data_IF_729077450677
#
_entry.id   IF_729077450677
#
_cell.length_a   1.000
_cell.length_b   1.000
_cell.length_c   1.000
_cell.angle_alpha   90.00
_cell.angle_beta   90.00
_cell.angle_gamma   90.00
#
_symmetry.space_group_name_H-M   'P 1'
#
loop_
_entity.id
_entity.type
_entity.pdbx_description
1 polymer ?
#
# COMPACT_ATOMS: atom_id res chain seq x y z
N UNK A 1 -4.35 -3.22 -27.30
CA UNK A 1 -3.33 -4.09 -26.70
C UNK A 1 -3.73 -5.20 -26.69
N UNK A 2 -4.78 -5.78 -26.06
CA UNK A 2 -5.47 -7.21 -26.01
C UNK A 2 -5.17 -8.19 -26.80
N UNK A 3 -6.10 -7.46 -28.28
CA UNK A 3 -6.00 -8.17 -29.18
C UNK A 3 -4.82 -9.00 -29.82
N UNK A 4 -3.50 -8.19 -29.82
CA UNK A 4 -2.19 -8.58 -29.75
C UNK A 4 -1.33 -9.65 -28.83
N UNK A 5 -2.11 -9.15 -27.64
CA UNK A 5 -0.90 -10.27 -26.30
C UNK A 5 -2.00 -10.71 -25.45
N UNK A 6 -3.05 -11.30 -26.16
CA UNK A 6 -3.97 -12.60 -25.31
C UNK A 6 -2.87 -13.99 -24.87
N UNK A 7 -2.09 -14.02 -24.86
CA UNK A 7 -1.46 -14.93 -24.52
C UNK A 7 -0.55 -14.19 -23.21
N UNK A 8 0.08 -13.49 -23.66
CA UNK A 8 0.53 -12.31 -22.21
C UNK A 8 -0.34 -12.03 -21.03
N UNK A 9 -1.24 -12.13 -21.62
CA UNK A 9 -2.33 -11.18 -20.71
C UNK A 9 -2.37 -12.31 -19.45
N UNK A 10 -3.07 -13.49 -20.07
CA UNK A 10 -3.03 -14.79 -19.55
C UNK A 10 -2.10 -15.11 -18.58
N UNK A 11 -1.23 -15.11 -19.32
CA UNK A 11 0.12 -15.57 -18.64
C UNK A 11 0.56 -14.73 -17.71
N UNK A 12 0.40 -13.38 -17.82
CA UNK A 12 0.57 -12.08 -16.13
C UNK A 12 -0.18 -12.42 -14.83
N UNK A 13 -1.86 -12.42 -15.65
CA UNK A 13 -2.33 -12.76 -14.69
C UNK A 13 -2.49 -14.36 -13.80
N UNK A 14 -1.91 -15.19 -14.71
CA UNK A 14 -1.60 -16.34 -13.85
C UNK A 14 -0.37 -16.42 -13.31
N UNK A 15 0.74 -15.54 -13.59
CA UNK A 15 1.77 -15.33 -12.85
C UNK A 15 1.66 -14.49 -11.58
N UNK A 16 0.51 -13.45 -11.58
CA UNK A 16 0.34 -12.48 -10.20
C UNK A 16 -0.26 -13.69 -9.51
N UNK A 17 -0.86 -14.88 -9.59
CA UNK A 17 -1.66 -16.10 -8.60
C UNK A 17 -0.56 -16.68 -8.00
N UNK A 18 0.52 -17.36 -9.15
CA UNK A 18 0.97 -17.92 -8.68
C UNK A 18 1.98 -18.01 -7.20
N UNK A 19 2.34 -17.05 -6.85
CA UNK A 19 2.14 -16.86 -4.93
C UNK A 19 1.53 -17.59 -4.31
N UNK A 20 0.04 -17.07 -4.73
CA UNK A 20 -0.98 -18.05 -3.70
C UNK A 20 -0.63 -19.59 -3.79
N UNK A 21 -0.44 -20.48 -4.65
CA UNK A 21 0.20 -21.85 -4.65
C UNK A 21 1.36 -21.95 -3.38
N UNK A 22 2.10 -20.96 -3.53
CA UNK A 22 3.52 -21.41 -2.55
C UNK A 22 2.78 -20.99 -0.83
N UNK A 23 1.84 -20.06 -1.29
CA UNK A 23 1.18 -19.78 0.38
C UNK A 23 0.65 -20.80 0.86
N UNK A 24 -0.29 -21.48 -0.36
CA UNK A 24 -1.04 -22.66 -0.08
C UNK A 24 0.09 -24.05 0.49
N UNK A 25 0.85 -24.11 -0.08
CA UNK A 25 2.03 -25.32 0.22
C UNK A 25 2.74 -24.84 1.30
N UNK A 26 2.97 -23.67 1.66
CA UNK A 26 3.63 -22.99 3.19
C UNK A 26 2.29 -23.27 4.38
N UNK A 27 1.18 -23.70 3.72
CA UNK A 27 -0.09 -22.77 4.48
C UNK A 27 0.01 -23.37 6.34
N UNK A 28 0.47 -24.07 6.91
CA UNK A 28 0.53 -24.46 7.76
C UNK A 28 2.04 -24.39 8.76
N UNK A 29 3.13 -23.54 8.06
CA UNK A 29 4.08 -22.98 8.03
C UNK A 29 3.88 -21.52 8.77
N UNK A 30 2.76 -20.98 7.61
CA UNK A 30 2.70 -19.31 7.47
C UNK A 30 1.49 -18.95 9.21
N UNK A 31 2.11 -18.14 10.07
CA UNK A 31 1.38 -17.65 11.23
C UNK A 31 -0.36 -16.90 11.03
N UNK A 32 -1.16 -17.29 11.50
CA UNK A 32 -2.25 -16.30 12.00
C UNK A 32 -2.47 -15.43 11.20
N UNK A 33 -1.58 -14.56 11.45
CA UNK A 33 -1.29 -13.01 11.36
C UNK A 33 0.45 -12.66 10.92
N UNK A 34 0.25 -11.83 9.77
CA UNK A 34 1.13 -11.87 8.92
C UNK A 34 1.79 -10.43 8.80
N UNK A 35 3.00 -9.83 8.85
CA UNK A 35 2.93 -8.46 8.67
C UNK A 35 2.77 -8.38 7.20
N UNK A 36 2.34 -7.05 6.95
CA UNK A 36 2.07 -7.02 5.29
C UNK A 36 3.06 -5.27 5.06
N UNK A 37 3.02 -4.53 6.20
CA UNK A 37 3.49 -3.14 6.19
C UNK A 37 4.31 -2.96 7.10
N UNK A 38 5.42 -2.32 7.00
CA UNK A 38 6.45 -1.69 7.56
C UNK A 38 6.49 -0.02 8.01
N UNK A 39 6.98 0.19 9.09
CA UNK A 39 7.12 2.17 9.51
C UNK A 39 9.01 2.08 8.78
N UNK A 40 8.93 3.41 8.78
CA UNK A 40 10.38 4.09 8.53
C UNK A 40 11.84 3.31 9.63
N UNK A 41 11.07 2.51 10.52
CA UNK A 41 12.29 2.07 12.04
C UNK A 41 11.85 0.48 11.28
N UNK A 42 11.68 0.15 10.38
CA UNK A 42 11.96 -0.95 10.26
C UNK A 42 10.44 -2.18 10.71
N UNK A 43 9.81 -1.61 12.05
CA UNK A 43 8.92 -2.41 12.90
C UNK A 43 7.39 -2.75 11.96
N UNK A 44 7.18 -3.36 11.94
CA UNK A 44 5.54 -4.33 11.58
C UNK A 44 4.71 -3.44 12.17
N UNK A 45 3.64 -2.60 11.26
CA UNK A 45 2.71 -1.72 11.96
C UNK A 45 1.05 -1.97 11.29
N UNK A 46 1.85 -2.78 9.92
CA UNK A 46 0.12 -3.03 9.71
C UNK A 46 0.62 -5.18 9.79
N UNK A 47 -0.85 -5.84 9.84
CA UNK A 47 -0.65 -6.39 10.05
C UNK A 47 -2.06 -7.22 8.61
N UNK A 48 -1.91 -8.16 8.27
CA UNK A 48 -3.35 -9.29 8.07
C UNK A 48 -2.73 -10.21 7.94
N UNK A 49 -4.65 -11.05 7.66
CA UNK A 49 -4.50 -12.50 8.11
C UNK A 49 -3.64 -13.37 7.12
N UNK A 50 -3.72 -14.70 7.61
CA UNK A 50 -3.25 -15.57 6.74
C UNK A 50 -3.58 -15.34 5.68
N UNK A 51 -5.25 -15.82 5.26
CA UNK A 51 -5.95 -15.55 4.05
C UNK A 51 -5.87 -14.52 3.40
N UNK A 52 -5.91 -13.41 4.13
CA UNK A 52 -5.54 -12.39 3.16
C UNK A 52 -4.30 -11.84 2.97
N UNK A 53 -3.18 -12.21 3.47
CA UNK A 53 -1.57 -12.12 3.00
C UNK A 53 -1.56 -12.60 1.90
N UNK A 54 -2.44 -14.10 2.13
CA UNK A 54 -1.72 -15.06 0.70
C UNK A 54 -2.46 -14.92 -0.73
N UNK A 55 -3.92 -14.79 -0.37
CA UNK A 55 -4.72 -14.65 -0.84
C UNK A 55 -5.54 -13.52 -1.84
N UNK A 56 -5.32 -12.14 -0.55
CA UNK A 56 -6.21 -10.95 -0.91
C UNK A 56 -5.01 -10.19 -1.72
N UNK A 57 -3.85 -10.10 -0.86
CA UNK A 57 -2.75 -9.37 -2.19
C UNK A 57 -2.42 -9.59 -2.88
N UNK A 58 -2.42 -10.73 -3.82
CA UNK A 58 -2.57 -11.16 -5.52
C UNK A 58 -3.70 -10.51 -6.11
N UNK A 59 -4.99 -10.89 -5.51
CA UNK A 59 -6.04 -10.57 -6.09
C UNK A 59 -6.18 -9.11 -6.44
N UNK A 60 -5.77 -8.39 -5.34
CA UNK A 60 -5.69 -6.87 -5.39
C UNK A 60 -4.86 -6.74 -6.53
N UNK A 61 -3.76 -7.39 -6.77
CA UNK A 61 -2.69 -6.88 -7.82
C UNK A 61 -3.10 -7.28 -9.23
N UNK A 62 -4.11 -8.54 -9.36
CA UNK A 62 -4.87 -8.81 -10.52
C UNK A 62 -5.66 -7.89 -11.00
N UNK A 63 -6.59 -7.55 -9.85
CA UNK A 63 -7.90 -6.20 -10.01
C UNK A 63 -7.19 -5.14 -10.38
N UNK A 64 -5.83 -4.52 -10.08
CA UNK A 64 -4.95 -3.66 -10.81
C UNK A 64 -4.47 -3.84 -12.18
N UNK A 65 -3.97 -4.81 -12.06
CA UNK A 65 -3.52 -5.29 -13.80
C UNK A 65 -4.51 -4.86 -14.36
N UNK A 66 -5.90 -5.76 -14.18
CA UNK A 66 -6.77 -5.74 -15.38
C UNK A 66 -7.56 -4.11 -15.19
N UNK A 67 -6.98 -3.57 -14.33
CA UNK A 67 -7.53 -1.77 -14.69
C UNK A 67 -6.75 -0.94 -15.70
N UNK A 68 -5.34 -1.23 -14.79
CA UNK A 68 -4.09 -0.85 -15.95
C UNK A 68 -4.54 -0.71 -17.14
N UNK A 69 -4.80 -2.15 -17.81
CA UNK A 69 -5.20 -2.66 -19.15
C UNK A 69 -6.66 -1.75 -19.29
N UNK A 70 -7.64 -1.92 -18.72
CA UNK A 70 -8.62 -1.16 -19.39
C UNK A 70 -8.15 -0.03 -19.73
N UNK A 71 -7.72 1.27 -19.04
CA UNK A 71 -7.81 2.21 -18.99
C UNK A 71 -6.51 2.67 -20.46
N UNK A 72 -5.49 1.59 -20.44
CA UNK A 72 -4.44 1.71 -21.73
C UNK A 72 -4.96 1.15 -23.04
N UNK A 73 -6.36 0.60 -23.22
CA UNK A 73 -6.76 -0.49 -23.99
C UNK A 73 -7.57 0.53 -24.70
N UNK A 74 -8.32 1.58 -24.13
CA UNK A 74 -9.32 2.49 -24.12
C UNK A 74 -9.00 4.02 -24.63
N UNK A 75 -7.30 4.12 -24.16
CA UNK A 75 -6.88 5.46 -24.88
C UNK A 75 -6.70 5.59 -26.31
N UNK A 76 -7.23 6.49 -26.87
CA UNK A 76 -7.57 6.87 -28.49
C UNK A 76 -6.07 6.94 -29.08
N UNK A 77 -5.11 7.33 -28.05
CA UNK A 77 -3.51 7.59 -28.80
C UNK A 77 -2.93 6.22 -28.58
N UNK A 78 -3.29 5.30 -27.57
CA UNK A 78 -2.68 4.11 -27.89
C UNK A 78 -2.45 3.00 -28.71
N UNK A 79 -3.39 3.31 -29.80
CA UNK A 79 -3.70 2.01 -30.51
C UNK A 79 -2.16 1.59 -31.19
N UNK A 80 -1.52 2.56 -31.73
CA UNK A 80 0.17 2.43 -31.95
C UNK A 80 1.17 2.41 -31.30
N UNK A 81 0.87 2.58 -29.68
CA UNK A 81 1.82 2.29 -28.83
C UNK A 81 2.92 0.95 -29.17
N UNK A 82 4.18 1.54 -28.41
CA UNK A 82 5.29 0.10 -28.82
C UNK A 82 5.43 -1.14 -28.12
N UNK A 83 5.45 -2.42 -28.63
CA UNK A 83 5.00 -3.52 -28.26
C UNK A 83 5.60 -3.57 -26.92
N UNK A 84 6.94 -2.94 -26.43
CA UNK A 84 7.95 -2.55 -25.79
C UNK A 84 6.93 -2.23 -24.35
N UNK A 85 6.20 -1.16 -24.43
CA UNK A 85 5.66 -0.26 -23.60
C UNK A 85 4.38 -1.40 -23.11
N UNK A 86 3.48 -2.29 -24.10
CA UNK A 86 2.60 -2.93 -23.64
C UNK A 86 2.98 -3.93 -23.27
N UNK A 87 4.10 -4.66 -23.06
CA UNK A 87 4.94 -5.68 -22.50
C UNK A 87 4.73 -5.23 -20.92
N UNK A 88 5.62 -4.07 -20.52
CA UNK A 88 5.55 -3.54 -19.00
C UNK A 88 4.46 -3.48 -18.94
N UNK A 89 3.74 -2.81 -19.10
CA UNK A 89 1.90 -2.69 -18.62
C UNK A 89 1.96 -3.86 -18.08
N UNK A 90 1.55 -5.49 -19.43
CA UNK A 90 1.43 -6.42 -18.21
C UNK A 90 2.48 -7.10 -17.52
N UNK A 91 3.37 -6.85 -17.02
CA UNK A 91 4.21 -7.38 -16.79
C UNK A 91 4.45 -6.95 -15.16
N UNK A 92 4.49 -5.73 -15.07
CA UNK A 92 4.65 -4.85 -14.26
C UNK A 92 3.98 -5.17 -12.47
N UNK A 93 2.43 -5.72 -12.97
CA UNK A 93 2.00 -5.78 -11.69
C UNK A 93 2.62 -7.22 -11.25
N UNK A 94 2.34 -8.44 -12.26
CA UNK A 94 3.80 -9.71 -12.05
C UNK A 94 4.18 -9.46 -11.01
N UNK A 95 5.76 -8.42 -11.25
CA UNK A 95 6.58 -8.25 -11.12
C UNK A 95 6.75 -7.91 -9.41
N UNK A 96 5.91 -6.97 -9.55
CA UNK A 96 5.53 -6.23 -8.17
C UNK A 96 4.80 -7.52 -6.72
N UNK A 97 3.93 -7.92 -7.65
CA UNK A 97 3.46 -8.88 -6.81
C UNK A 97 4.34 -9.87 -5.97
N UNK A 98 5.48 -11.10 -6.81
CA UNK A 98 6.36 -11.58 -6.67
C UNK A 98 7.28 -10.76 -5.26
N UNK A 99 7.49 -9.49 -5.81
CA UNK A 99 8.10 -9.44 -4.51
C UNK A 99 7.40 -9.16 -3.70
N UNK A 100 6.17 -8.55 -3.20
CA UNK A 100 5.31 -8.12 -2.13
C UNK A 100 5.28 -9.39 -1.68
N UNK A 101 4.75 -10.15 -2.07
CA UNK A 101 4.68 -11.63 -1.30
C UNK A 101 5.71 -12.60 -0.95
N UNK A 102 6.73 -12.49 -1.84
CA UNK A 102 7.52 -12.92 -1.48
C UNK A 102 8.44 -12.37 -0.17
N UNK A 103 8.58 -10.77 -0.30
CA UNK A 103 8.67 -10.27 1.04
C UNK A 103 7.69 -10.87 2.17
N UNK A 104 6.65 -10.55 2.19
CA UNK A 104 5.86 -11.03 3.27
C UNK A 104 5.78 -12.56 3.83
N UNK A 105 6.21 -13.48 3.05
CA UNK A 105 6.61 -14.97 3.34
C UNK A 105 7.67 -15.36 3.75
N UNK A 106 8.97 -14.76 3.52
CA UNK A 106 10.22 -14.45 4.31
C UNK A 106 9.69 -13.81 5.61
N UNK A 107 8.98 -12.72 5.83
CA UNK A 107 9.12 -12.60 6.77
C UNK A 107 8.42 -12.94 7.87
N UNK A 108 7.28 -13.69 7.20
CA UNK A 108 6.48 -14.81 8.45
C UNK A 108 6.78 -16.38 8.83
N UNK A 109 8.19 -16.45 7.82
CA UNK A 109 8.65 -17.75 8.08
C UNK A 109 9.94 -17.45 9.00
N UNK A 110 9.90 -16.40 9.55
CA UNK A 110 10.97 -15.79 10.86
C UNK A 110 12.73 -15.53 9.92
N UNK A 111 12.49 -15.53 8.87
CA UNK A 111 13.74 -15.17 7.96
C UNK A 111 14.44 -13.93 8.45
N UNK A 112 15.55 -13.69 9.16
CA UNK A 112 16.10 -12.49 9.41
C UNK A 112 16.20 -11.63 8.26
N UNK A 113 15.92 -10.79 7.44
CA UNK A 113 16.40 -9.49 7.11
C UNK A 113 15.98 -8.46 6.98
N UNK A 114 16.15 -7.32 6.55
CA UNK A 114 16.05 -6.51 7.59
C UNK A 114 14.49 -5.58 6.53
N UNK A 115 13.29 -5.23 6.59
CA UNK A 115 12.62 -4.35 5.88
C UNK A 115 12.92 -3.20 5.57
N UNK A 116 13.98 -2.40 6.26
CA UNK A 116 14.35 -1.10 5.90
C UNK A 116 15.48 -1.52 4.58
N UNK A 117 15.78 -2.42 4.41
CA UNK A 117 17.22 -2.52 3.26
C UNK A 117 15.89 -2.58 2.09
N UNK A 118 14.94 -3.40 2.29
CA UNK A 118 14.32 -3.40 1.05
C UNK A 118 14.07 -2.30 0.13
N UNK A 119 13.13 -1.54 0.10
CA UNK A 119 12.38 -0.85 -0.41
C UNK A 119 13.63 0.25 -1.49
N UNK A 120 14.67 0.64 -1.00
CA UNK A 120 15.74 1.16 -2.34
C UNK A 120 16.03 0.47 -2.79
N UNK A 121 16.12 -1.25 -2.97
CA UNK A 121 16.33 -1.89 -4.17
C UNK A 121 15.18 -1.97 -4.74
N UNK A 122 13.71 -2.09 -4.27
CA UNK A 122 12.95 -2.15 -4.97
C UNK A 122 12.58 -0.93 -6.00
N UNK A 123 12.65 0.46 -5.73
CA UNK A 123 12.11 1.13 -6.00
C UNK A 123 13.34 1.37 -7.02
N UNK A 124 14.41 1.33 -6.64
CA UNK A 124 15.51 1.62 -7.35
C UNK A 124 15.55 1.09 -8.77
N UNK A 125 15.33 -0.29 -8.69
CA UNK A 125 15.02 -1.46 -10.00
C UNK A 125 13.96 -1.08 -10.56
N UNK A 126 12.94 -0.50 -10.03
CA UNK A 126 11.84 0.13 -10.69
C UNK A 126 12.06 1.56 -11.45
N UNK A 127 12.68 2.44 -11.07
CA UNK A 127 13.34 3.52 -11.63
C UNK A 127 14.09 3.46 -12.94
N UNK A 128 15.24 2.34 -12.89
CA UNK A 128 15.89 1.79 -13.60
C UNK A 128 15.08 1.25 -15.25
N UNK A 129 14.02 0.26 -14.80
CA UNK A 129 13.39 -0.34 -15.35
C UNK A 129 12.35 0.89 -16.18
N UNK A 130 11.99 1.77 -15.25
CA UNK A 130 11.16 2.65 -15.97
C UNK A 130 11.68 4.18 -16.98
N UNK A 131 13.05 3.75 -16.37
CA UNK A 131 13.39 5.13 -17.25
C UNK A 131 13.79 4.77 -18.64
N UNK A 132 14.12 3.35 -18.70
CA UNK A 132 14.83 2.54 -19.70
C UNK A 132 13.60 2.29 -20.61
N UNK A 133 12.40 2.44 -20.42
CA UNK A 133 11.41 2.37 -21.02
C UNK A 133 10.20 4.07 -21.51
N UNK A 134 10.83 4.76 -20.36
CA UNK A 134 9.66 6.26 -20.57
C UNK A 134 10.04 6.39 -22.43
N UNK A 135 11.25 6.44 -22.55
CA UNK A 135 11.89 6.63 -24.19
C UNK A 135 11.16 6.12 -25.38
N UNK A 136 10.26 4.95 -25.00
CA UNK A 136 10.07 4.13 -25.83
C UNK A 136 8.39 4.12 -25.76
N UNK A 137 7.83 5.41 -24.75
CA UNK A 137 6.18 5.48 -24.70
C UNK A 137 6.14 6.60 -25.44
N UNK A 138 5.43 6.42 -27.06
CA UNK A 138 4.94 7.14 -27.68
C UNK A 138 3.26 8.23 -26.66
N UNK A 139 3.02 9.10 -27.43
CA UNK A 139 2.37 10.28 -26.72
C UNK A 139 0.95 9.44 -26.74
N UNK A 140 0.20 9.62 -25.66
CA UNK A 140 -0.99 8.74 -25.30
C UNK A 140 -1.49 9.38 -23.74
N UNK A 141 -2.83 8.82 -23.50
CA UNK A 141 -3.42 9.82 -22.11
C UNK A 141 -3.11 9.23 -21.09
N UNK A 142 -2.88 7.74 -21.11
CA UNK A 142 -2.26 7.26 -19.45
C UNK A 142 -1.11 7.19 -18.95
N UNK A 143 -0.30 6.76 -19.97
CA UNK A 143 0.88 6.09 -19.12
C UNK A 143 2.43 7.38 -19.51
N UNK A 144 2.81 7.85 -19.04
CA UNK A 144 3.94 8.87 -18.79
C UNK A 144 4.19 10.01 -18.43
N UNK A 145 4.73 10.83 -18.81
CA UNK A 145 5.19 12.18 -18.12
C UNK A 145 4.03 12.93 -18.72
N UNK A 146 2.80 13.07 -18.10
CA UNK A 146 1.28 14.18 -18.49
C UNK A 146 1.22 15.31 -18.01
N UNK A 147 1.89 16.57 -18.79
CA UNK A 147 2.39 17.60 -19.04
C UNK A 147 1.34 17.91 -20.07
N UNK A 148 0.73 18.96 -19.98
CA UNK A 148 -0.55 19.77 -20.94
C UNK A 148 0.21 19.75 -22.50
N UNK A 149 1.56 21.04 -22.77
CA UNK A 149 2.09 20.77 -23.48
C UNK A 149 3.09 19.81 -23.97
N UNK A 150 3.10 18.93 -23.38
CA UNK A 150 3.79 17.57 -24.02
C UNK A 150 2.19 16.65 -24.57
N UNK A 151 1.48 17.10 -23.62
CA UNK A 151 0.14 16.20 -24.78
C UNK A 151 -0.36 16.85 -25.86
N UNK A 152 -0.44 17.83 -26.48
CA UNK A 152 0.18 18.48 -27.14
C UNK A 152 0.57 18.64 -28.34
N UNK A 153 1.50 18.40 -28.10
CA UNK A 153 2.80 18.22 -29.07
C UNK A 153 3.69 17.01 -28.97
N UNK A 154 3.77 16.20 -30.14
CA UNK A 154 4.43 14.89 -30.22
C UNK A 154 6.45 15.24 -30.00
N UNK A 155 6.65 16.13 -30.37
CA UNK A 155 7.98 16.74 -30.29
C UNK A 155 8.49 17.00 -28.89
N UNK A 156 7.79 17.96 -27.92
CA UNK A 156 7.45 18.13 -27.03
C UNK A 156 7.63 16.34 -25.92
N UNK A 157 6.58 16.15 -26.23
CA UNK A 157 6.66 14.31 -25.41
C UNK A 157 7.78 13.58 -25.51
N UNK A 158 8.12 13.55 -26.78
CA UNK A 158 9.52 12.88 -27.31
C UNK A 158 10.73 13.29 -26.46
N UNK A 159 10.80 14.54 -26.76
CA UNK A 159 11.84 15.30 -25.68
C UNK A 159 12.12 15.12 -24.53
N UNK A 160 10.64 15.17 -23.93
CA UNK A 160 10.61 15.01 -22.13
C UNK A 160 10.89 13.60 -21.65
N UNK A 161 10.15 12.58 -22.30
CA UNK A 161 10.29 11.15 -22.25
C UNK A 161 11.73 10.54 -22.25
N UNK A 162 12.21 11.16 -23.54
CA UNK A 162 14.47 10.68 -22.98
C UNK A 162 14.95 11.56 -22.43
N UNK A 163 14.29 12.63 -21.96
CA UNK A 163 15.12 13.15 -20.57
C UNK A 163 14.99 12.51 -19.46
N UNK A 164 13.74 12.58 -19.29
CA UNK A 164 12.96 11.74 -17.83
C UNK A 164 13.52 10.19 -17.98
N UNK A 165 13.44 9.65 -18.73
CA UNK A 165 14.08 8.28 -19.29
C UNK A 165 15.77 7.90 -18.39
N UNK A 166 16.05 9.10 -18.80
CA UNK A 166 17.76 9.45 -18.21
C UNK A 166 17.68 9.48 -16.96
N UNK A 167 17.23 10.52 -16.58
CA UNK A 167 16.83 10.97 -15.33
C UNK A 167 16.49 9.94 -14.42
N UNK A 168 15.28 9.10 -14.49
CA UNK A 168 14.71 7.89 -13.63
C UNK A 168 15.92 7.02 -14.08
N UNK A 169 16.30 6.40 -15.08
CA UNK A 169 17.28 5.75 -15.09
C UNK A 169 18.70 5.77 -14.00
N UNK A 170 19.13 6.84 -14.05
CA UNK A 170 20.11 7.38 -13.53
C UNK A 170 19.93 7.94 -11.94
N UNK A 171 18.90 8.00 -11.27
CA UNK A 171 18.10 7.85 -10.50
C UNK A 171 17.99 6.99 -9.56
N UNK A 172 17.08 5.86 -10.28
CA UNK A 172 17.20 4.54 -9.61
C UNK A 172 18.24 3.84 -9.49
N UNK A 173 19.45 4.04 -9.76
CA UNK A 173 21.05 3.59 -9.96
C UNK A 173 21.28 4.65 -8.56
N UNK A 174 21.17 5.33 -8.26
CA UNK A 174 21.62 6.20 -6.97
C UNK A 174 20.33 5.77 -6.08
N UNK A 175 19.03 5.40 -6.19
CA UNK A 175 18.40 4.91 -4.88
C UNK A 175 18.79 3.56 -4.76
N UNK A 176 19.20 2.48 -5.51
CA UNK A 176 20.03 1.60 -5.03
C UNK A 176 21.09 1.90 -4.49
N UNK A 177 22.32 2.51 -4.52
CA UNK A 177 23.52 3.01 -4.01
C UNK A 177 23.11 3.29 -2.90
N UNK A 178 21.57 3.63 -2.39
CA UNK A 178 21.50 4.54 -1.18
C UNK A 178 21.52 3.81 0.02
N UNK A 179 20.88 2.54 -0.42
CA UNK A 179 20.49 1.26 0.63
C UNK A 179 21.71 1.00 0.72
N UNK A 180 22.69 1.08 0.82
CA UNK A 180 24.46 1.14 1.17
C UNK A 180 24.79 2.02 2.30
N UNK A 181 23.95 2.48 2.64
CA UNK A 181 24.44 3.71 3.52
C UNK A 181 23.94 3.89 4.51
N UNK A 182 23.54 4.58 6.10
CA UNK A 182 22.86 4.54 7.11
C UNK A 182 21.43 5.53 6.64
N UNK A 183 20.53 4.66 7.53
CA UNK A 183 18.97 5.21 7.31
C UNK A 183 18.80 6.56 7.10
N UNK A 184 19.14 7.23 7.82
CA UNK A 184 19.28 9.19 7.47
C UNK A 184 19.27 9.06 6.53
N UNK A 185 20.77 8.87 5.82
CA UNK A 185 21.21 9.65 4.62
C UNK A 185 20.48 8.69 3.08
N UNK A 186 20.24 7.36 3.37
CA UNK A 186 19.35 6.31 2.45
C UNK A 186 18.19 7.21 2.25
N UNK A 187 17.10 7.37 3.51
CA UNK A 187 15.83 8.13 3.24
C UNK A 187 16.04 9.62 2.42
N UNK A 188 17.05 10.22 3.22
CA UNK A 188 16.80 11.61 2.44
C UNK A 188 17.63 11.47 0.93
N UNK A 189 18.25 10.52 0.59
CA UNK A 189 18.55 10.43 -1.01
C UNK A 189 17.46 10.01 -1.45
N UNK A 190 16.67 8.83 -0.83
CA UNK A 190 15.54 8.49 -1.90
C UNK A 190 14.88 9.74 -2.06
N UNK A 191 14.41 10.43 -0.82
CA UNK A 191 13.02 11.54 -0.93
C UNK A 191 13.42 12.47 -1.79
N UNK A 192 14.58 12.87 -1.92
CA UNK A 192 15.26 13.86 -3.30
C UNK A 192 15.43 13.73 -4.33
N UNK A 193 15.57 12.15 -4.50
CA UNK A 193 15.68 11.84 -6.10
C UNK A 193 14.47 11.71 -6.67
N UNK A 194 13.09 10.96 -6.00
CA UNK A 194 11.99 10.90 -6.01
C UNK A 194 11.54 12.42 -6.61
N UNK A 195 11.83 13.92 -6.07
CA UNK A 195 10.86 14.95 -5.74
C UNK A 195 11.79 15.26 -7.43
N UNK A 196 13.30 15.36 -7.57
CA UNK A 196 13.53 15.37 -9.06
C UNK A 196 13.41 14.62 -9.75
N UNK A 197 13.13 13.55 -9.65
CA UNK A 197 12.64 12.89 -11.06
C UNK A 197 11.16 12.77 -11.35
N UNK A 198 9.94 13.59 -10.52
CA UNK A 198 9.03 14.07 -10.50
C UNK A 198 9.29 15.34 -11.18
N UNK A 199 9.28 16.38 -10.69
CA UNK A 199 9.24 18.05 -10.80
C UNK A 199 10.60 18.55 -12.17
N UNK A 200 11.48 18.25 -12.14
CA UNK A 200 12.47 18.16 -13.10
C UNK A 200 12.20 18.01 -14.68
N UNK A 201 11.40 16.69 -15.23
CA UNK A 201 10.92 16.63 -16.57
C UNK A 201 9.66 17.47 -16.39
N UNK A 202 9.29 17.98 -15.66
CA UNK A 202 8.27 18.75 -15.80
C UNK A 202 8.68 20.26 -16.28
N UNK A 203 9.77 21.05 -15.25
CA UNK A 203 10.14 21.67 -16.03
C UNK A 203 10.93 22.03 -17.13
N UNK A 204 11.50 20.98 -17.50
CA UNK A 204 12.35 20.45 -18.85
C UNK A 204 11.06 20.75 -19.89
N UNK A 205 9.83 19.96 -19.90
CA UNK A 205 9.30 20.09 -20.79
C UNK A 205 8.36 21.54 -20.95
N UNK A 206 8.08 22.26 -19.98
CA UNK A 206 8.00 24.04 -20.02
C UNK A 206 8.57 24.65 -20.89
N UNK A 207 10.10 24.13 -20.14
CA UNK A 207 11.07 24.90 -21.18
C UNK A 207 11.22 24.82 -22.54
N UNK A 208 11.29 23.45 -22.76
CA UNK A 208 10.90 23.31 -24.14
C UNK A 208 9.73 23.68 -25.19
N UNK A 209 8.76 23.87 -24.30
CA UNK A 209 7.41 24.47 -24.93
C UNK A 209 7.56 26.19 -25.17
N UNK A 210 8.14 26.56 -24.06
CA UNK A 210 8.50 28.13 -23.84
C UNK A 210 9.44 28.40 -25.62
N UNK A 211 10.35 27.49 -25.70
CA UNK A 211 11.40 27.42 -26.67
C UNK A 211 10.58 27.24 -28.29
N UNK A 212 10.09 26.26 -27.81
CA UNK A 212 9.11 25.90 -29.41
C UNK A 212 8.17 27.22 -29.83
N UNK A 213 7.76 27.78 -28.80
CA UNK A 213 6.66 29.06 -28.97
C UNK A 213 7.16 30.40 -29.58
N UNK A 214 8.68 30.51 -28.86
CA UNK A 214 9.79 31.71 -29.31
C UNK A 214 9.98 31.60 -30.59
N UNK A 215 10.03 30.10 -31.02
CA UNK A 215 11.02 29.56 -32.51
C UNK A 215 9.41 30.23 -33.80
N UNK A 216 8.46 30.03 -33.20
CA UNK A 216 7.48 30.11 -33.89
C UNK A 216 7.26 28.63 -34.14
N UNK A 217 7.40 27.47 -33.43
CA UNK A 217 7.65 26.01 -34.29
C UNK A 217 6.06 25.58 -33.32
N UNK A 218 5.22 26.38 -33.03
CA UNK A 218 3.94 26.44 -32.32
C UNK A 218 2.65 26.50 -33.43
N UNK A 219 2.28 25.17 -34.54
CA UNK A 219 1.23 26.03 -35.21
C UNK A 219 0.21 24.87 -35.16
N UNK A 220 -0.85 25.52 -35.27
CA UNK A 220 -2.55 24.45 -35.20
C UNK A 220 -2.07 23.22 -35.92
N UNK A 221 -1.23 22.98 -36.73
CA UNK A 221 -0.94 21.46 -37.04
C UNK A 221 -0.23 20.76 -35.87
N UNK A 222 0.94 20.94 -35.60
CA UNK A 222 1.70 20.96 -34.31
C UNK A 222 1.30 20.78 -33.25
N UNK A 223 -0.06 21.36 -33.08
CA UNK A 223 -0.54 21.35 -31.20
C UNK A 223 -2.15 20.84 -31.61
N UNK A 224 -2.04 19.30 -31.48
CA UNK A 224 -3.24 18.56 -31.48
C UNK A 224 -4.10 18.98 -30.49
N UNK A 225 -5.36 19.34 -30.46
CA UNK A 225 -6.65 19.76 -29.66
C UNK A 225 -6.45 18.12 -28.51
N UNK A 226 -6.82 18.82 -27.38
CA UNK A 226 -7.35 17.51 -26.28
C UNK A 226 -8.44 16.69 -26.69
N UNK A 227 -8.72 16.05 -27.67
CA UNK A 227 -9.45 14.80 -27.54
C UNK A 227 -9.45 13.94 -27.01
N UNK A 228 -9.89 13.75 -25.33
CA UNK A 228 -10.25 12.46 -24.35
C UNK A 228 -11.10 11.91 -24.85
N UNK A 229 -11.29 10.53 -24.33
CA UNK A 229 -12.71 9.58 -23.46
C UNK A 229 -13.92 10.09 -23.87
N UNK A 230 -14.69 9.57 -24.07
CA UNK A 230 -16.28 9.91 -23.63
C UNK A 230 -15.95 9.93 -22.44
N UNK A 231 -16.44 10.96 -21.63
CA UNK A 231 -16.54 11.45 -21.01
C UNK A 231 -17.34 10.43 -19.79
N UNK A 232 -18.59 9.77 -20.23
CA UNK A 232 -19.46 9.04 -19.17
C UNK A 232 -18.70 7.56 -19.03
N UNK A 233 -18.07 7.27 -19.76
CA UNK A 233 -17.37 5.93 -19.60
C UNK A 233 -16.35 6.10 -18.94
N UNK A 234 -15.31 7.27 -19.19
CA UNK A 234 -14.21 7.44 -18.24
C UNK A 234 -14.42 7.78 -16.59
N UNK A 235 -15.47 8.40 -16.68
CA UNK A 235 -16.18 8.96 -15.13
C UNK A 235 -16.20 7.64 -14.38
N UNK A 236 -17.50 6.93 -15.45
CA UNK A 236 -17.71 5.59 -14.41
C UNK A 236 -16.70 4.39 -14.35
N UNK A 237 -15.79 4.48 -14.93
CA UNK A 237 -14.79 3.36 -14.78
C UNK A 237 -13.85 3.94 -13.89
N UNK A 238 -13.26 5.54 -13.40
CA UNK A 238 -13.03 5.87 -12.15
C UNK A 238 -13.79 5.75 -11.05
N UNK A 239 -14.92 6.09 -11.37
CA UNK A 239 -15.45 6.01 -10.06
C UNK A 239 -15.81 4.57 -9.56
N UNK A 240 -15.72 3.58 -10.42
CA UNK A 240 -15.84 2.25 -10.06
C UNK A 240 -14.43 1.73 -9.15
N UNK A 241 -13.26 2.39 -9.72
CA UNK A 241 -12.03 2.22 -9.36
C UNK A 241 -11.72 2.35 -8.13
N UNK A 242 -12.23 3.85 -8.58
CA UNK A 242 -11.90 4.89 -6.84
C UNK A 242 -13.26 4.37 -5.96
N UNK A 243 -13.54 3.44 -5.76
CA UNK A 243 -15.38 2.75 -4.87
C UNK A 243 -14.30 1.76 -4.81
N UNK A 244 -13.81 0.56 -5.74
CA UNK A 244 -12.92 -0.21 -5.42
C UNK A 244 -11.84 -0.61 -4.65
N UNK A 245 -11.10 0.84 -4.65
CA UNK A 245 -10.24 1.23 -4.20
C UNK A 245 -10.35 1.73 -2.60
N UNK A 246 -11.57 2.63 -2.56
CA UNK A 246 -11.95 3.19 -1.31
C UNK A 246 -12.98 2.13 -0.24
N UNK A 247 -13.71 1.40 -0.91
CA UNK A 247 -14.05 -0.51 -0.30
C UNK A 247 -12.74 -0.55 0.13
N UNK A 248 -11.75 -1.30 -0.21
CA UNK A 248 -10.48 -1.55 0.00
C UNK A 248 -9.46 -0.83 0.91
N UNK A 249 -9.21 0.02 0.92
CA UNK A 249 -8.91 1.06 1.89
C UNK A 249 -9.43 1.91 3.00
N UNK A 250 -10.83 2.26 2.95
CA UNK A 250 -12.06 2.84 3.92
C UNK A 250 -12.13 1.76 4.11
N UNK A 251 -12.80 0.53 3.88
CA UNK A 251 -13.72 -0.67 4.81
C UNK A 251 -12.80 -1.17 5.89
N UNK A 252 -11.04 -1.59 6.16
CA UNK A 252 -10.34 -1.30 6.84
C UNK A 252 -10.26 -0.16 8.18
N UNK A 253 -10.53 1.05 7.14
CA UNK A 253 -10.60 2.24 8.46
C UNK A 253 -11.94 2.20 8.99
N UNK A 254 -13.39 1.95 8.69
CA UNK A 254 -14.20 1.40 9.27
C UNK A 254 -13.99 0.33 10.30
N UNK A 255 -14.70 0.01 11.74
CA UNK A 255 -14.25 -1.06 12.32
C UNK A 255 -14.68 -0.30 13.55
N UNK A 256 -14.49 -1.28 14.42
CA UNK A 256 -15.30 -1.04 16.09
C UNK A 256 -14.90 -2.38 16.81
N UNK A 257 -14.98 -1.89 18.25
CA UNK A 257 -15.39 -2.73 19.36
C UNK A 257 -15.50 -2.71 19.98
N UNK A 258 -16.27 -3.75 20.45
CA UNK A 258 -17.62 -3.38 21.29
C UNK A 258 -17.04 -4.53 22.60
N UNK A 259 -17.50 -3.81 23.46
CA UNK A 259 -17.40 -4.86 24.67
C UNK A 259 -18.83 -5.45 25.24
N UNK A 260 -19.54 -6.09 25.32
CA UNK A 260 -20.80 -7.22 26.02
C UNK A 260 -20.81 -7.69 26.71
N UNK A 261 -21.20 -6.88 27.87
CA UNK A 261 -21.29 -7.37 29.61
C UNK A 261 -22.34 -8.46 29.88
N UNK A 262 -22.09 -9.79 30.00
CA UNK A 262 -23.20 -10.73 29.65
C UNK A 262 -23.21 -11.11 31.95
N UNK A 263 -23.98 -12.48 32.16
CA UNK A 263 -23.79 -12.36 33.21
C UNK A 263 -22.95 -13.01 34.02
N UNK A 264 -22.11 -13.38 33.42
CA UNK A 264 -20.94 -14.57 34.12
C UNK A 264 -19.46 -14.10 33.18
N UNK A 265 -19.30 -13.51 31.71
CA UNK A 265 -18.49 -12.63 31.00
C UNK A 265 -18.83 -11.98 30.60
N UNK A 266 -17.46 -10.98 30.07
CA UNK A 266 -18.11 -10.40 29.01
C UNK A 266 -17.65 -10.28 27.42
N UNK A 267 -17.71 -9.96 26.53
CA UNK A 267 -17.28 -10.49 25.39
C UNK A 267 -16.80 -9.37 24.57
N UNK A 268 -15.68 -9.26 23.74
CA UNK A 268 -15.01 -8.26 23.47
C UNK A 268 -15.47 -8.75 21.40
N UNK A 269 -16.22 -8.25 20.74
CA UNK A 269 -16.39 -8.25 19.65
C UNK A 269 -15.50 -7.20 18.72
N UNK A 270 -15.04 -7.68 17.58
CA UNK A 270 -14.01 -6.64 16.73
C UNK A 270 -14.60 -7.01 14.95
N UNK A 271 -14.42 -5.44 14.59
CA UNK A 271 -14.73 -6.09 12.77
C UNK A 271 -13.93 -7.02 11.98
N UNK A 272 -12.76 -6.46 12.88
CA UNK A 272 -11.21 -7.08 11.95
C UNK A 272 -10.60 -7.90 12.60
N UNK A 273 -10.97 -8.35 14.06
CA UNK A 273 -9.76 -9.34 14.62
C UNK A 273 -10.78 -10.47 15.49
N UNK A 274 -10.14 -11.36 16.26
CA UNK A 274 -10.72 -12.51 16.55
C UNK A 274 -11.60 -11.75 17.81
N UNK A 275 -12.96 -12.46 18.14
CA UNK A 275 -13.59 -12.18 19.86
C UNK A 275 -12.92 -12.55 20.32
N UNK A 276 -12.95 -11.95 21.64
CA UNK A 276 -12.49 -13.11 23.25
C UNK A 276 -13.19 -13.02 23.97
N UNK A 277 -13.65 -13.53 25.15
CA UNK A 277 -14.41 -13.90 26.14
C UNK A 277 -14.11 -14.07 27.33
N UNK A 278 -14.12 -13.14 28.20
CA UNK A 278 -13.16 -12.91 29.72
C UNK A 278 -14.34 -13.67 30.78
N UNK A 279 -14.15 -14.21 31.66
CA UNK A 279 -15.40 -14.39 32.60
C UNK A 279 -14.63 -13.41 33.86
N UNK A 280 -15.73 -12.95 34.49
CA UNK A 280 -15.39 -12.43 36.01
C UNK A 280 -14.87 -12.86 36.93
N UNK A 281 -14.69 -14.32 36.91
CA UNK A 281 -13.95 -15.09 38.20
C UNK A 281 -12.67 -14.97 37.90
N UNK A 282 -11.96 -15.07 36.78
CA UNK A 282 -10.97 -14.77 36.42
C UNK A 282 -9.72 -13.35 36.65
N UNK A 283 -10.47 -12.40 36.75
CA UNK A 283 -9.94 -11.46 36.81
C UNK A 283 -9.95 -10.73 38.02
N UNK A 284 -8.22 -11.13 38.38
CA UNK A 284 -7.47 -10.53 39.66
C UNK A 284 -7.84 -9.17 40.18
N UNK A 285 -7.18 -8.40 39.00
CA UNK A 285 -7.46 -7.15 38.80
C UNK A 285 -7.68 -5.93 38.04
N UNK A 286 -8.61 -5.11 38.20
CA UNK A 286 -9.04 -4.36 36.90
C UNK A 286 -8.97 -2.70 37.28
N UNK A 287 -7.47 -2.05 36.61
CA UNK A 287 -7.35 -0.52 36.96
C UNK A 287 -8.17 0.16 35.72
N UNK A 288 -8.38 1.83 35.99
CA UNK A 288 -8.53 2.64 34.81
C UNK A 288 -7.21 3.40 34.78
N UNK A 289 -6.54 3.37 33.70
CA UNK A 289 -5.40 4.26 33.49
C UNK A 289 -5.54 5.15 32.23
N UNK A 290 -4.86 6.24 32.74
CA UNK A 290 -4.45 7.05 31.19
C UNK A 290 -2.88 7.50 30.54
N UNK A 291 -2.44 6.07 30.71
CA UNK A 291 -0.58 6.45 31.32
C UNK A 291 -0.23 5.03 30.76
N UNK A 292 -0.83 3.78 29.79
CA UNK A 292 -0.32 2.70 29.15
C UNK A 292 0.08 3.06 28.00
N UNK A 293 1.79 2.65 28.10
CA UNK A 293 2.47 2.55 27.05
C UNK A 293 2.43 1.72 25.88
N UNK A 294 1.84 1.87 24.83
CA UNK A 294 2.03 0.83 24.01
C UNK A 294 2.76 -0.02 23.37
N UNK A 295 4.28 0.42 23.23
CA UNK A 295 5.09 -0.55 23.33
C UNK A 295 4.67 -1.11 21.75
N UNK A 296 5.87 -2.37 21.21
CA UNK A 296 5.64 -2.94 20.30
C UNK A 296 4.65 -3.55 19.53
N UNK A 297 3.76 -3.65 18.46
CA UNK A 297 2.90 -4.44 18.16
C UNK A 297 3.37 -5.92 17.81
N UNK A 298 3.15 -7.01 17.96
CA UNK A 298 4.25 -8.25 17.45
C UNK A 298 2.75 -9.06 16.82
N UNK A 299 1.64 -8.61 16.91
CA UNK A 299 0.60 -9.37 16.14
C UNK A 299 -0.39 -9.03 16.16
N UNK A 300 -1.60 -8.46 15.36
CA UNK A 300 -2.72 -7.65 15.45
C UNK A 300 -3.36 -6.62 13.97
N UNK A 301 -4.16 -6.78 13.90
CA UNK A 301 -4.88 -5.59 13.11
C UNK A 301 -4.57 -3.89 13.88
N UNK A 302 -4.43 -3.07 12.95
CA UNK A 302 -3.80 -1.89 13.60
C UNK A 302 -4.10 -1.05 12.37
N UNK A 303 -5.01 0.55 12.49
CA UNK A 303 -5.57 1.20 11.99
C UNK A 303 -5.03 2.47 12.94
N UNK A 304 -5.72 3.65 12.24
CA UNK A 304 -5.69 5.23 12.75
C UNK A 304 -7.07 5.14 13.83
N UNK A 305 -7.72 4.34 13.57
CA UNK A 305 -8.78 4.33 14.64
C UNK A 305 -8.93 3.01 15.53
N UNK A 306 -8.56 1.71 15.17
CA UNK A 306 -7.94 0.90 16.01
C UNK A 306 -7.05 -0.02 16.16
N UNK A 307 -6.52 -0.43 17.21
CA UNK A 307 -5.26 -1.29 17.94
C UNK A 307 -5.98 -2.52 18.90
N UNK A 308 -5.99 -3.88 17.60
CA UNK A 308 -6.13 -4.70 18.19
C UNK A 308 -5.28 -6.08 18.12
N UNK A 309 -5.04 -6.49 18.89
CA UNK A 309 -3.90 -7.95 19.16
C UNK A 309 -2.62 -7.99 20.14
N UNK A 310 -1.96 -8.61 19.72
CA UNK A 310 -0.92 -8.87 20.69
C UNK A 310 0.06 -7.95 20.68
N UNK A 311 0.89 -6.87 22.11
CA UNK A 311 1.68 -6.31 22.32
C UNK A 311 2.54 -6.55 22.87
N UNK A 312 4.00 -5.88 22.62
CA UNK A 312 5.05 -5.66 23.62
C UNK A 312 5.58 -4.69 24.18
N UNK A 313 5.67 -4.42 25.56
CA UNK A 313 6.48 -3.46 26.16
C UNK A 313 6.98 -3.67 27.79
N UNK A 314 7.90 -2.81 27.94
CA UNK A 314 8.46 -3.28 29.54
C UNK A 314 7.48 -3.20 30.63
N UNK A 315 6.47 -2.47 30.60
CA UNK A 315 5.42 -2.60 31.71
C UNK A 315 4.79 -4.21 32.03
N UNK A 316 4.28 -4.72 30.95
CA UNK A 316 3.43 -5.61 30.86
C UNK A 316 3.74 -7.10 30.43
N UNK A 317 5.50 -6.68 29.17
CA UNK A 317 5.73 -7.87 28.82
C UNK A 317 4.98 -7.68 27.38
N UNK A 318 4.40 -8.98 27.17
CA UNK A 318 3.84 -9.86 26.24
C UNK A 318 2.03 -9.78 27.27
N UNK A 319 1.44 -8.24 25.65
CA UNK A 319 -0.45 -8.18 26.47
C UNK A 319 -1.06 -8.39 25.33
N UNK A 320 -2.41 -8.28 25.58
CA UNK A 320 -3.49 -8.50 24.39
C UNK A 320 -4.04 -7.01 24.24
N UNK A 321 -4.25 -6.61 23.75
CA UNK A 321 -5.46 -5.03 23.27
C UNK A 321 -6.21 -4.95 22.25
N UNK A 322 -7.36 -4.46 22.74
CA UNK A 322 -8.38 -4.07 21.87
C UNK A 322 -8.95 -2.63 22.07
N UNK A 323 -8.63 -1.90 21.33
CA UNK A 323 -8.29 -0.33 21.64
C UNK A 323 -8.83 0.53 20.46
N UNK A 324 -9.60 1.58 20.56
CA UNK A 324 -9.49 2.66 20.17
C UNK A 324 -8.47 3.98 20.21
N UNK A 325 -7.49 3.42 19.07
CA UNK A 325 -5.88 4.58 18.94
C UNK A 325 -6.30 5.76 19.68
N UNK A 326 -7.41 6.44 19.23
CA UNK A 326 -7.36 8.26 19.77
C UNK A 326 -7.65 8.03 21.60
N UNK A 327 -8.61 7.16 21.75
CA UNK A 327 -9.25 7.24 22.85
C UNK A 327 -7.88 6.92 24.13
N UNK A 328 -7.67 7.68 24.94
CA UNK A 328 -6.25 7.78 25.72
C UNK A 328 -6.30 7.16 27.43
N UNK A 329 -7.72 7.18 27.62
CA UNK A 329 -8.20 6.56 28.67
C UNK A 329 -8.37 4.45 28.46
N UNK A 330 -7.75 3.62 29.09
CA UNK A 330 -7.73 2.11 29.41
C UNK A 330 -8.17 1.85 30.28
N UNK A 331 -8.90 0.63 30.15
CA UNK A 331 -9.03 -0.50 30.90
C UNK A 331 -8.19 -1.09 31.41
N UNK A 332 -7.46 -2.08 32.25
CA UNK A 332 -5.89 -2.84 32.44
C UNK A 332 -6.61 -3.70 33.53
N UNK A 333 -6.92 -5.22 32.73
CA UNK A 333 -7.28 -6.26 33.41
C UNK A 333 -6.17 -7.41 33.33
N UNK A 334 -5.88 -7.66 34.77
CA UNK A 334 -5.15 -9.06 35.12
C UNK A 334 -5.54 -9.87 35.26
N UNK A 335 -5.60 -10.83 34.65
CA UNK A 335 -5.73 -12.50 35.01
C UNK A 335 -4.29 -13.10 35.11
N UNK A 336 -4.08 -13.93 36.08
CA UNK A 336 -2.62 -14.91 36.72
C UNK A 336 -1.41 -13.60 35.59
N UNK A 337 -1.06 -14.33 34.45
CA UNK A 337 -0.13 -13.61 34.28
C UNK A 337 -0.16 -12.92 32.77
N UNK A 338 -1.74 -13.09 32.61
CA UNK A 338 -2.03 -12.45 31.00
C UNK A 338 -2.68 -10.92 31.67
N UNK A 339 -2.24 -10.27 30.49
CA UNK A 339 -2.69 -8.69 30.61
C UNK A 339 -4.01 -8.63 29.20
N UNK A 340 -4.91 -7.48 29.65
CA UNK A 340 -5.63 -7.25 28.79
C UNK A 340 -5.90 -5.67 29.04
N UNK A 341 -5.97 -4.87 27.75
CA UNK A 341 -5.64 -3.60 27.65
C UNK A 341 -6.83 -3.43 26.94
N UNK A 342 -8.33 -3.08 27.06
CA UNK A 342 -9.39 -2.29 26.51
C UNK A 342 -9.98 -0.86 26.82
N UNK A 343 -10.40 -0.73 25.91
CA UNK A 343 -11.22 0.87 25.77
C UNK A 343 -12.60 0.87 24.91
N UNK A 344 -13.36 1.73 24.96
CA UNK A 344 -14.45 2.25 24.46
C UNK A 344 -14.15 3.41 23.48
N UNK A 345 -14.74 3.69 22.71
CA UNK A 345 -14.73 4.93 21.29
C UNK A 345 -13.91 6.26 21.95
N UNK A 346 -14.27 6.71 23.39
CA UNK A 346 -14.07 7.82 24.21
C UNK A 346 -13.47 7.56 25.70
N UNK A 347 -13.48 8.16 25.82
CA UNK A 347 -12.78 8.70 27.32
C UNK A 347 -14.28 8.14 28.77
N UNK A 348 -15.30 8.81 27.85
CA UNK A 348 -16.41 8.68 29.05
C UNK A 348 -17.09 7.62 28.82
N UNK A 349 -17.21 6.86 27.93
CA UNK A 349 -17.83 5.83 27.49
C UNK A 349 -17.13 4.46 27.99
N UNK A 350 -15.21 4.70 27.80
CA UNK A 350 -14.51 3.90 28.31
C UNK A 350 -14.45 3.70 30.43
N UNK A 351 -14.88 4.74 31.14
CA UNK A 351 -15.10 4.71 32.48
C UNK A 351 -16.50 4.33 32.92
N UNK A 352 -17.15 4.01 31.72
CA UNK A 352 -18.86 3.84 32.11
C UNK A 352 -18.97 2.36 31.92
N UNK A 353 -17.98 2.15 30.79
CA UNK A 353 -17.39 -0.02 30.60
C UNK A 353 -16.84 -0.49 32.08
N UNK A 354 -15.70 0.30 32.74
CA UNK A 354 -15.32 0.16 33.90
C UNK A 354 -16.00 -0.28 34.94
N UNK A 355 -17.14 0.87 34.80
CA UNK A 355 -17.72 0.57 36.29
C UNK A 355 -19.01 -0.71 36.08
N UNK A 356 -19.18 -1.06 34.59
CA UNK A 356 -19.90 -1.69 34.14
C UNK A 356 -19.77 -3.01 34.52
N UNK A 357 -18.52 -3.34 34.25
CA UNK A 357 -17.32 -4.55 34.62
C UNK A 357 -17.30 -5.06 36.05
N UNK A 358 -17.08 -3.78 36.68
CA UNK A 358 -17.03 -3.94 38.42
C UNK A 358 -18.36 -4.30 39.01
N UNK A 359 -19.50 -3.74 37.88
CA UNK A 359 -20.91 -4.49 39.25
C UNK A 359 -21.12 -5.63 38.86
N UNK A 360 -20.41 -6.34 37.88
CA UNK A 360 -20.61 -7.96 37.92
C UNK A 360 -19.80 -8.79 38.59
N UNK A 361 -18.39 -8.21 38.91
CA UNK A 361 -17.34 -8.74 39.47
C UNK A 361 -17.38 -8.70 40.89
#
# INVERSE_FOLDING_TARGET
MIKNNKVSLVLSSVAILLPVFAGIILWDMLPDSMAVHWNAAGESDGFGTKAFSVFGLPIIMLVLQWVCIFFTEKDPKNKNQSPKMQKLVLWICPALTWVASGAVYFFALGKEFNPISLPPFILGVMFVVLGNYLPKCKQNFTMGIKVKWALENEVNWNKTHRFGGILWFVGGLIIIASGFLPDKFMFGIMTAVLLICVVVPVVYSYCVYRKMKKNGELTDETVKPFGGYSKPAFISAVILIIALILALVVLPLTGNVEVVCGEKSFEISSEYWSDIAVQYTEIDEITLRDDVESGRRTNGFGTPRLLLGTFENEEFGTYTRYTYAKCKTFIVIKDGENVLVINSADEDSTKALYEEILSHK
#
